data_IF_375935726912
#
_entry.id   IF_375935726912
#
_cell.length_a   1.000
_cell.length_b   1.000
_cell.length_c   1.000
_cell.angle_alpha   90.00
_cell.angle_beta   90.00
_cell.angle_gamma   90.00
#
_symmetry.space_group_name_H-M   'P 1'
#
loop_
_entity.id
_entity.type
_entity.pdbx_description
1 polymer ?
#
# COMPACT_ATOMS: atom_id res chain seq x y z
N UNK A 1 36.84 -72.39 18.78
CA UNK A 1 35.61 -73.25 17.57
C UNK A 1 34.25 -71.88 17.72
N UNK A 2 33.95 -70.91 16.97
CA UNK A 2 33.02 -69.68 16.80
C UNK A 2 33.04 -68.76 17.94
N UNK A 3 33.13 -67.51 17.38
CA UNK A 3 32.79 -67.16 16.70
C UNK A 3 31.10 -66.69 16.70
N UNK A 4 30.47 -65.22 17.49
CA UNK A 4 29.77 -64.33 17.10
C UNK A 4 29.45 -63.12 18.12
N UNK A 5 29.73 -62.36 18.00
CA UNK A 5 29.38 -60.69 17.34
C UNK A 5 27.70 -60.64 18.09
N UNK A 6 28.13 -59.32 19.01
CA UNK A 6 26.81 -58.22 18.68
C UNK A 6 27.76 -57.12 19.69
N UNK A 7 27.66 -56.08 18.66
CA UNK A 7 27.38 -54.84 18.37
C UNK A 7 27.79 -53.78 19.81
N UNK A 8 28.75 -53.30 19.52
CA UNK A 8 29.28 -51.93 19.26
C UNK A 8 28.32 -50.91 18.97
N UNK A 9 27.88 -50.19 19.71
CA UNK A 9 27.13 -48.90 19.58
C UNK A 9 27.54 -47.63 20.43
N UNK A 10 28.73 -47.33 19.36
CA UNK A 10 29.13 -45.62 20.41
C UNK A 10 28.21 -44.95 19.20
N UNK A 11 27.35 -44.07 19.96
CA UNK A 11 26.35 -43.26 19.98
C UNK A 11 27.03 -41.87 19.47
N UNK A 12 27.24 -41.63 18.43
CA UNK A 12 27.90 -40.35 17.90
C UNK A 12 26.56 -39.35 17.71
N UNK A 13 26.34 -38.76 18.56
CA UNK A 13 25.48 -37.50 18.31
C UNK A 13 26.27 -36.06 17.83
N UNK A 14 26.24 -36.66 16.41
CA UNK A 14 26.60 -35.07 15.49
C UNK A 14 25.29 -34.56 15.40
N UNK A 15 25.56 -33.25 16.31
CA UNK A 15 24.56 -32.62 16.67
C UNK A 15 25.02 -31.70 15.04
N UNK A 16 23.65 -31.68 13.96
CA UNK A 16 24.10 -30.94 12.97
C UNK A 16 23.46 -29.68 13.16
N UNK A 17 24.16 -28.90 13.45
CA UNK A 17 23.77 -27.08 13.76
C UNK A 17 23.51 -26.82 12.46
N UNK A 18 21.86 -26.86 11.74
CA UNK A 18 21.65 -26.44 10.73
C UNK A 18 21.72 -24.33 10.30
N UNK A 19 22.77 -24.06 10.08
CA UNK A 19 22.99 -22.69 9.32
C UNK A 19 21.61 -22.32 8.50
N UNK A 20 20.91 -22.13 9.14
CA UNK A 20 19.52 -21.55 8.80
C UNK A 20 20.16 -20.29 8.02
N UNK A 21 20.98 -20.33 7.10
CA UNK A 21 20.89 -19.01 6.12
C UNK A 21 19.89 -17.67 6.12
N UNK A 22 19.86 -17.06 7.04
CA UNK A 22 19.09 -16.38 6.86
C UNK A 22 19.04 -15.13 5.76
N UNK A 23 18.41 -15.75 4.36
CA UNK A 23 18.70 -14.70 2.99
C UNK A 23 18.37 -13.33 3.50
N UNK A 24 19.52 -12.68 3.87
CA UNK A 24 19.51 -11.19 3.84
C UNK A 24 18.94 -10.59 2.73
N UNK A 25 17.41 -10.57 2.50
CA UNK A 25 16.64 -9.73 1.70
C UNK A 25 17.61 -8.45 1.37
N UNK A 26 18.03 -8.21 0.67
CA UNK A 26 18.92 -7.20 -0.13
C UNK A 26 17.36 -6.18 -0.50
N UNK A 27 17.40 -4.95 0.84
CA UNK A 27 16.47 -4.43 0.43
C UNK A 27 16.27 -3.31 -0.98
N UNK A 28 14.81 -3.43 -1.23
CA UNK A 28 14.27 -3.13 -2.37
C UNK A 28 14.67 -1.80 -2.69
N UNK A 29 15.41 -2.03 -3.98
CA UNK A 29 15.53 -0.67 -4.56
C UNK A 29 14.43 0.34 -5.46
N UNK A 30 14.33 1.61 -5.32
CA UNK A 30 13.10 1.85 -6.44
C UNK A 30 13.43 1.70 -7.83
N UNK A 31 14.66 0.95 -8.50
CA UNK A 31 14.72 0.99 -9.66
C UNK A 31 14.82 -0.50 -10.06
N UNK A 32 14.64 -1.24 -9.05
CA UNK A 32 14.28 -2.65 -9.02
C UNK A 32 12.60 -2.94 -9.48
N UNK A 33 11.57 -2.09 -9.21
CA UNK A 33 10.37 -2.25 -9.31
C UNK A 33 9.80 -1.17 -9.74
N UNK A 34 10.35 -0.03 -9.66
CA UNK A 34 9.66 1.11 -10.71
C UNK A 34 10.39 1.95 -11.81
N UNK A 35 9.68 2.26 -12.70
CA UNK A 35 10.16 3.03 -13.72
C UNK A 35 9.83 4.74 -13.69
N UNK A 36 10.70 5.38 -13.80
CA UNK A 36 9.88 6.65 -13.99
C UNK A 36 9.30 7.02 -15.34
N UNK A 37 8.54 7.68 -15.33
CA UNK A 37 7.77 7.93 -16.02
C UNK A 37 7.23 9.25 -16.49
N UNK A 38 7.84 10.44 -15.91
CA UNK A 38 7.63 11.74 -16.39
C UNK A 38 8.65 12.36 -15.64
N UNK A 39 9.53 13.48 -16.12
CA UNK A 39 10.60 14.19 -15.84
C UNK A 39 11.63 13.73 -14.73
N UNK A 40 12.76 12.83 -15.48
CA UNK A 40 13.51 12.58 -14.49
C UNK A 40 14.22 13.16 -13.59
N UNK A 41 14.56 14.54 -14.28
CA UNK A 41 15.73 15.80 -13.86
C UNK A 41 14.87 16.09 -12.24
N UNK A 42 13.41 15.66 -11.89
CA UNK A 42 12.62 15.84 -10.81
C UNK A 42 12.39 14.71 -9.72
N UNK A 43 13.24 13.74 -10.28
CA UNK A 43 13.24 12.70 -9.33
C UNK A 43 14.54 12.27 -8.99
N UNK A 44 15.33 12.65 -7.77
CA UNK A 44 16.40 12.41 -7.12
C UNK A 44 15.94 11.22 -6.33
N UNK A 45 16.84 10.05 -6.86
CA UNK A 45 17.15 8.84 -5.63
C UNK A 45 18.47 9.78 -4.39
N UNK A 46 18.13 8.77 -3.41
CA UNK A 46 18.29 8.87 -2.13
C UNK A 46 18.54 7.93 -1.52
N UNK A 47 19.71 7.98 -0.22
CA UNK A 47 19.62 6.46 0.52
C UNK A 47 20.20 5.13 -0.38
N UNK A 48 21.53 5.13 -1.47
CA UNK A 48 21.31 4.02 -2.35
C UNK A 48 20.62 3.74 -3.40
N UNK A 49 19.13 4.48 -3.46
CA UNK A 49 18.35 4.06 -4.21
C UNK A 49 16.82 3.56 -3.37
N UNK A 50 16.87 3.31 -1.81
CA UNK A 50 16.23 2.95 -0.79
C UNK A 50 15.02 4.35 -0.82
N UNK A 51 15.28 4.99 -1.48
CA UNK A 51 14.35 6.33 -1.41
C UNK A 51 14.23 7.17 -2.30
N UNK A 52 13.40 7.72 -2.67
CA UNK A 52 13.72 8.94 -3.39
C UNK A 52 13.15 9.86 -3.08
N UNK A 53 13.20 11.57 -3.91
CA UNK A 53 12.27 12.93 -3.71
C UNK A 53 11.96 13.27 -4.78
N UNK A 54 10.65 13.27 -4.74
CA UNK A 54 9.82 13.73 -6.04
C UNK A 54 9.85 15.57 -6.00
N UNK A 55 9.92 16.19 -7.14
CA UNK A 55 10.24 17.64 -6.95
C UNK A 55 9.58 18.11 -7.76
N UNK A 56 8.28 18.96 -7.22
CA UNK A 56 7.48 20.13 -8.23
C UNK A 56 8.22 21.60 -8.24
N UNK A 57 7.90 21.92 -9.62
CA UNK A 57 8.84 23.69 -9.78
C UNK A 57 7.54 24.21 -11.01
N UNK A 58 7.91 25.60 -11.58
CA UNK A 58 7.17 25.93 -12.24
C UNK A 58 7.13 25.25 -13.48
N UNK A 59 8.22 24.26 -13.99
CA UNK A 59 8.69 23.83 -15.27
C UNK A 59 7.77 22.40 -15.38
N UNK A 60 7.50 21.53 -14.02
CA UNK A 60 7.30 20.43 -14.28
C UNK A 60 7.11 19.76 -13.00
N UNK A 61 6.38 19.03 -12.44
CA UNK A 61 6.41 18.14 -11.90
C UNK A 61 6.92 16.17 -12.29
N UNK A 62 7.00 15.69 -11.72
CA UNK A 62 7.48 14.11 -11.83
C UNK A 62 6.56 13.18 -11.83
N UNK A 63 6.78 12.09 -12.22
CA UNK A 63 5.76 10.86 -12.13
C UNK A 63 7.00 9.57 -12.43
N UNK A 64 6.38 8.32 -11.35
CA UNK A 64 7.07 6.64 -12.11
C UNK A 64 5.46 6.27 -11.59
N UNK A 65 5.96 4.46 -11.80
CA UNK A 65 4.90 3.58 -12.37
C UNK A 65 5.62 2.21 -11.80
N UNK A 66 5.22 1.19 -11.55
CA UNK A 66 5.35 0.02 -11.39
C UNK A 66 5.70 -0.77 -12.67
N UNK A 67 6.93 -1.20 -12.40
CA UNK A 67 7.26 -1.85 -13.81
C UNK A 67 6.52 -3.45 -13.98
N UNK A 68 5.68 -4.06 -13.38
CA UNK A 68 4.72 -4.29 -13.65
C UNK A 68 3.31 -4.21 -12.89
N UNK A 69 2.49 -4.59 -13.42
CA UNK A 69 0.93 -4.74 -13.22
C UNK A 69 0.56 -6.08 -12.29
N UNK A 70 -0.63 -5.65 -11.44
CA UNK A 70 -0.47 -6.64 -10.27
C UNK A 70 -2.27 -6.52 -10.44
N UNK A 71 -3.02 -7.79 -10.24
CA UNK A 71 -4.03 -8.18 -9.84
C UNK A 71 -4.39 -8.71 -8.38
N UNK A 72 -4.85 -8.27 -7.49
CA UNK A 72 -4.55 -8.36 -5.93
C UNK A 72 -3.29 -8.53 -5.31
N UNK A 73 -3.34 -7.93 -4.27
CA UNK A 73 -2.27 -8.00 -3.11
C UNK A 73 -2.61 -7.04 -2.35
N UNK A 74 -0.99 -6.58 -1.65
CA UNK A 74 -0.61 -5.59 -0.84
C UNK A 74 0.30 -4.62 -1.24
N UNK A 75 0.07 -3.24 -1.26
CA UNK A 75 1.13 -2.51 -1.83
C UNK A 75 0.87 -1.60 -0.64
N UNK A 76 2.16 -0.73 -0.57
CA UNK A 76 2.65 0.09 0.94
C UNK A 76 3.80 0.41 0.23
N UNK A 77 3.53 2.15 0.63
CA UNK A 77 4.45 2.97 0.34
C UNK A 77 4.47 3.94 1.85
N UNK A 78 6.12 4.56 1.78
CA UNK A 78 6.31 4.92 2.97
C UNK A 78 6.43 6.82 2.34
N UNK A 79 5.34 7.74 2.48
CA UNK A 79 5.92 9.16 2.02
C UNK A 79 5.79 9.95 3.56
N UNK A 80 6.76 10.76 3.02
CA UNK A 80 6.85 12.06 3.96
C UNK A 80 6.39 13.43 3.31
N UNK A 81 5.08 13.95 3.44
CA UNK A 81 5.04 15.26 2.67
C UNK A 81 5.77 16.34 3.10
N UNK A 82 5.06 17.54 2.13
CA UNK A 82 6.05 18.97 2.14
C UNK A 82 5.93 19.44 2.95
N UNK A 83 7.03 19.64 3.55
CA UNK A 83 6.93 20.56 4.88
C UNK A 83 6.42 21.74 4.15
N UNK A 84 5.84 23.02 5.41
CA UNK A 84 5.86 24.41 5.28
C UNK A 84 4.85 24.74 4.69
N UNK A 85 4.66 25.56 3.48
CA UNK A 85 3.61 25.76 2.53
C UNK A 85 3.75 24.93 1.77
N UNK A 86 2.36 24.41 0.81
CA UNK A 86 2.05 23.21 0.32
C UNK A 86 1.16 23.53 -0.56
N UNK A 87 -0.06 24.78 -0.22
CA UNK A 87 -1.18 24.67 -0.94
C UNK A 87 -0.81 24.89 -2.20
N UNK A 88 -2.15 24.01 -2.62
CA UNK A 88 -2.33 23.17 -4.42
C UNK A 88 -1.34 22.80 -4.68
N UNK A 89 -0.75 21.90 -4.13
CA UNK A 89 0.13 20.57 -4.36
C UNK A 89 -0.69 19.26 -4.05
N UNK A 90 -0.83 18.17 -5.00
CA UNK A 90 -1.21 17.05 -4.76
C UNK A 90 0.18 15.98 -4.90
N UNK A 91 0.44 15.58 -3.78
CA UNK A 91 0.93 14.05 -3.68
C UNK A 91 -0.14 12.98 -4.21
N UNK A 92 0.51 12.30 -5.15
CA UNK A 92 -0.33 10.95 -5.64
C UNK A 92 0.44 9.97 -4.80
N UNK A 93 -0.44 8.45 -4.38
CA UNK A 93 0.15 7.37 -4.68
C UNK A 93 -1.27 6.77 -5.00
N UNK A 94 -1.08 6.06 -5.83
CA UNK A 94 -2.44 5.36 -6.65
C UNK A 94 -2.46 3.94 -7.43
N UNK A 95 -3.55 3.34 -7.52
CA UNK A 95 -3.48 2.14 -8.67
C UNK A 95 -4.41 2.31 -9.86
N UNK A 96 -4.08 2.27 -11.11
CA UNK A 96 -5.13 2.09 -12.11
C UNK A 96 -5.32 0.97 -13.39
N UNK A 97 -5.97 0.62 -13.60
CA UNK A 97 -5.67 -0.06 -14.57
C UNK A 97 -5.47 0.33 -16.16
N UNK A 98 -5.11 -0.08 -17.09
CA UNK A 98 -3.96 0.09 -18.39
C UNK A 98 -4.88 0.62 -19.49
N UNK A 99 -6.50 1.37 -18.98
CA UNK A 99 -7.62 1.98 -19.87
C UNK A 99 -7.73 3.09 -19.79
N UNK A 100 -7.73 3.73 -21.12
CA UNK A 100 -8.00 5.56 -20.37
C UNK A 100 -9.48 5.80 -20.23
N UNK A 101 -10.04 5.07 -20.83
CA UNK A 101 -11.74 5.13 -20.36
C UNK A 101 -13.14 4.45 -19.56
N UNK A 102 -12.07 3.04 -19.56
CA UNK A 102 -12.61 2.05 -18.55
C UNK A 102 -12.31 1.61 -17.52
N UNK A 103 -11.48 2.09 -16.86
CA UNK A 103 -10.55 2.30 -15.61
C UNK A 103 -10.97 1.86 -14.41
N UNK A 104 -10.49 1.10 -13.42
CA UNK A 104 -10.29 0.61 -12.35
C UNK A 104 -9.45 1.54 -11.43
N UNK A 105 -9.36 2.20 -10.94
CA UNK A 105 -8.65 2.80 -9.64
C UNK A 105 -8.94 3.42 -8.73
N UNK A 106 -7.59 3.53 -7.81
CA UNK A 106 -7.53 3.63 -6.01
C UNK A 106 -7.12 4.28 -5.83
N UNK A 107 -7.39 5.88 -5.40
CA UNK A 107 -6.30 6.83 -4.90
C UNK A 107 -6.11 7.19 -3.26
N UNK A 108 -4.80 7.34 -3.43
CA UNK A 108 -4.78 8.24 -2.07
C UNK A 108 -4.40 9.82 -3.07
N UNK A 109 -4.62 10.71 -2.68
CA UNK A 109 -4.16 11.91 -2.79
C UNK A 109 -3.85 12.84 -1.77
N UNK A 110 -2.68 13.05 -1.43
CA UNK A 110 -2.51 14.69 -0.33
C UNK A 110 -2.38 15.73 -0.67
N UNK A 111 -3.49 16.59 -0.41
CA UNK A 111 -3.52 17.86 -0.36
C UNK A 111 -3.07 18.94 0.45
N UNK A 112 -1.83 19.22 -0.72
CA UNK A 112 -1.40 20.14 0.59
C UNK A 112 -2.30 21.37 0.58
N UNK A 113 -1.28 22.59 1.99
CA UNK A 113 -2.24 22.86 2.29
C UNK A 113 -0.88 24.62 2.56
N UNK A 114 -1.64 25.65 3.33
CA UNK A 114 -0.33 26.74 3.82
C UNK A 114 -0.08 26.66 5.13
N UNK A 115 1.04 27.08 5.17
CA UNK A 115 2.02 26.61 6.63
C UNK A 115 0.82 26.77 7.64
N UNK A 116 1.24 26.09 8.32
CA UNK A 116 0.62 25.75 9.99
C UNK A 116 -0.90 25.16 9.95
N UNK A 117 -1.31 24.85 8.33
CA UNK A 117 -2.91 24.12 8.37
C UNK A 117 -2.59 22.66 8.21
N UNK A 118 -3.75 21.96 8.33
CA UNK A 118 -3.77 20.62 8.35
C UNK A 118 -3.44 19.81 6.34
N UNK A 119 -2.82 19.25 6.28
CA UNK A 119 -3.00 17.75 5.18
C UNK A 119 -4.57 17.29 5.12
N UNK A 120 -5.10 17.27 4.00
CA UNK A 120 -5.94 16.65 3.63
C UNK A 120 -5.97 15.14 2.93
N UNK A 121 -6.06 14.10 3.44
CA UNK A 121 -5.69 12.93 1.96
C UNK A 121 -7.11 12.69 1.82
N UNK A 122 -7.57 12.11 0.57
CA UNK A 122 -8.61 12.67 -0.34
C UNK A 122 -8.11 11.19 -0.94
N UNK A 123 -9.12 10.16 -0.92
CA UNK A 123 -9.29 8.84 -1.40
C UNK A 123 -10.28 8.73 -2.04
N UNK A 124 -10.19 7.82 -3.42
CA UNK A 124 -11.41 7.71 -4.67
C UNK A 124 -11.37 6.61 -4.76
N UNK A 125 -12.47 6.15 -5.56
CA UNK A 125 -12.47 4.59 -6.25
C UNK A 125 -13.42 4.83 -7.59
N UNK A 126 -12.09 4.77 -8.48
CA UNK A 126 -13.12 4.12 -9.67
C UNK A 126 -13.37 2.37 -9.96
N UNK A 127 -14.56 2.50 -10.76
CA UNK A 127 -14.94 1.11 -10.93
C UNK A 127 -15.35 1.41 -12.86
N UNK A 128 -14.87 0.74 -13.44
CA UNK A 128 -15.56 0.74 -15.04
C UNK A 128 -15.50 2.03 -15.07
N UNK A 129 -14.13 2.89 -15.24
CA UNK A 129 -14.43 4.33 -15.29
C UNK A 129 -15.30 5.53 -14.38
N UNK A 130 -15.83 5.02 -13.51
CA UNK A 130 -16.70 5.54 -12.66
C UNK A 130 -16.47 5.87 -11.91
N UNK A 131 -15.79 6.88 -11.28
CA UNK A 131 -15.21 7.32 -9.76
C UNK A 131 -16.26 7.61 -8.73
N UNK A 132 -15.89 9.35 -8.47
CA UNK A 132 -17.23 10.00 -7.34
C UNK A 132 -17.60 9.14 -6.35
N UNK A 133 -16.31 8.37 -5.49
CA UNK A 133 -16.38 7.78 -4.44
C UNK A 133 -15.38 8.37 -3.45
N UNK A 134 -15.70 10.17 -3.45
CA UNK A 134 -14.54 10.73 -2.37
C UNK A 134 -14.55 10.58 -1.06
N UNK A 135 -13.56 10.54 -0.23
CA UNK A 135 -13.90 10.68 1.40
C UNK A 135 -12.27 11.19 1.23
N UNK A 136 -12.90 12.28 2.25
CA UNK A 136 -11.76 13.18 2.57
C UNK A 136 -11.36 13.41 3.81
N UNK A 137 -9.89 13.00 4.93
CA UNK A 137 -9.77 13.02 6.01
C UNK A 137 -8.49 14.04 6.06
N UNK A 138 -8.52 14.38 7.50
CA UNK A 138 -7.18 15.61 8.09
C UNK A 138 -6.81 14.25 8.77
N UNK A 139 -5.31 14.05 8.72
CA UNK A 139 -4.55 13.51 9.77
C UNK A 139 -4.48 13.77 11.17
N UNK A 140 -4.38 12.61 11.91
CA UNK A 140 -4.44 13.13 13.65
C UNK A 140 -2.77 13.33 13.99
N UNK A 141 -1.62 13.70 12.81
CA UNK A 141 -0.53 13.64 12.93
C UNK A 141 0.21 14.47 11.93
N UNK A 142 1.42 15.37 12.06
CA UNK A 142 2.36 15.94 10.39
C UNK A 142 2.64 14.92 10.01
N UNK A 143 1.98 15.13 8.56
CA UNK A 143 3.02 14.09 7.80
C UNK A 143 4.29 14.52 6.94
N UNK A 144 4.51 15.30 6.78
CA UNK A 144 5.83 16.33 6.74
C UNK A 144 6.88 15.84 7.44
N UNK A 145 6.26 16.05 8.79
CA UNK A 145 7.89 15.94 10.04
C UNK A 145 8.53 14.52 10.20
N UNK A 146 7.76 13.26 9.17
CA UNK A 146 8.35 11.79 9.68
C UNK A 146 7.96 11.00 8.58
N UNK A 147 8.38 10.05 7.59
CA UNK A 147 7.61 9.45 6.95
C UNK A 147 6.67 8.24 8.13
N UNK A 148 5.11 8.13 6.93
CA UNK A 148 4.27 7.37 7.29
C UNK A 148 3.91 6.61 6.09
N UNK A 149 3.20 4.91 7.00
CA UNK A 149 3.17 4.60 6.03
C UNK A 149 1.33 4.19 5.15
N UNK A 150 1.59 4.47 4.09
CA UNK A 150 0.40 4.19 3.73
C UNK A 150 0.19 3.10 2.70
N UNK A 151 -1.09 2.42 2.36
CA UNK A 151 -1.52 1.01 1.96
C UNK A 151 -2.62 0.75 1.65
N UNK A 152 -2.51 0.07 0.40
CA UNK A 152 -3.51 -0.80 0.23
C UNK A 152 -3.78 -1.80 -0.50
N UNK A 153 -4.28 -2.73 0.42
CA UNK A 153 -4.61 -3.72 0.71
C UNK A 153 -5.75 -4.50 -0.64
N UNK A 154 -6.04 -4.78 -1.25
CA UNK A 154 -6.81 -5.31 -2.57
C UNK A 154 -6.97 -7.03 -2.80
N UNK A 155 -8.14 -7.31 -2.28
CA UNK A 155 -8.21 -9.29 -2.68
C UNK A 155 -10.03 -9.24 -3.18
N UNK A 156 -10.39 -10.08 -3.37
CA UNK A 156 -12.27 -10.85 -3.72
C UNK A 156 -12.90 -10.29 -3.01
N UNK A 157 -12.61 -9.61 -1.74
CA UNK A 157 -13.39 -9.71 -0.42
C UNK A 157 -13.83 -8.03 -0.54
N UNK A 158 -12.48 -7.22 -0.76
CA UNK A 158 -12.73 -5.82 -0.07
C UNK A 158 -11.53 -4.93 -0.36
N UNK A 159 -11.74 -3.97 -0.54
CA UNK A 159 -10.63 -3.08 -0.76
C UNK A 159 -10.33 -1.99 1.08
N UNK A 160 -9.23 -2.20 0.83
CA UNK A 160 -8.96 -2.00 2.67
C UNK A 160 -7.78 -0.18 2.24
N UNK A 161 -8.19 0.51 2.61
CA UNK A 161 -7.03 1.66 2.82
C UNK A 161 -6.83 2.20 3.67
N UNK A 162 -5.53 2.06 4.49
CA UNK A 162 -5.04 2.06 5.72
C UNK A 162 -3.85 3.35 5.90
N UNK A 163 -4.17 3.58 7.15
CA UNK A 163 -2.97 3.72 8.02
C UNK A 163 -3.23 3.00 9.31
N UNK A 164 -2.79 1.45 9.62
CA UNK A 164 -3.39 1.17 10.60
C UNK A 164 -2.28 0.49 11.60
N UNK A 165 -1.08 0.53 11.39
CA UNK A 165 -0.25 0.32 12.23
C UNK A 165 0.92 0.76 11.84
N UNK A 166 2.23 1.20 12.36
CA UNK A 166 3.59 1.44 11.73
C UNK A 166 4.45 0.65 12.35
N UNK A 167 4.97 0.37 11.22
CA UNK A 167 7.09 -0.14 11.70
C UNK A 167 7.30 -0.25 10.21
N UNK A 168 8.69 -0.55 9.93
CA UNK A 168 9.60 0.26 9.10
C UNK A 168 10.07 -0.26 7.49
N UNK A 169 10.45 0.67 6.67
CA UNK A 169 11.14 0.65 5.41
C UNK A 169 10.59 -0.13 4.33
N UNK A 170 10.99 -0.12 3.02
CA UNK A 170 10.76 -0.81 1.67
C UNK A 170 9.56 -0.04 1.03
N UNK A 171 10.00 -0.06 -0.47
CA UNK A 171 8.89 -0.60 -1.27
C UNK A 171 8.42 -1.84 -1.32
N UNK A 172 7.26 -1.97 -0.82
CA UNK A 172 6.62 -3.32 -0.60
C UNK A 172 5.54 -3.51 -1.69
N UNK A 173 5.99 -4.64 -2.52
CA UNK A 173 4.22 -4.80 -3.68
C UNK A 173 4.86 -6.73 -3.52
N UNK A 174 3.25 -6.81 -2.68
CA UNK A 174 2.81 -8.06 -2.94
C UNK A 174 1.68 -8.42 -3.59
N UNK A 175 1.84 -9.00 -4.37
CA UNK A 175 0.41 -9.02 -5.41
C UNK A 175 1.09 -10.44 -6.53
N UNK A 176 0.09 -10.29 -7.35
CA UNK A 176 0.07 -11.45 -8.40
C UNK A 176 0.65 -10.38 -10.05
N UNK A 177 1.76 -10.32 -10.17
CA UNK A 177 2.19 -10.18 -11.32
C UNK A 177 1.71 -10.48 -12.87
N UNK A 178 1.32 -9.69 -13.87
CA UNK A 178 0.58 -9.96 -15.04
C UNK A 178 1.00 -9.29 -15.89
N UNK A 179 2.15 -9.69 -16.78
CA UNK A 179 1.76 -11.09 -16.90
C UNK A 179 2.49 -12.46 -15.96
N UNK A 180 1.77 -13.38 -15.82
CA UNK A 180 2.80 -14.18 -14.20
C UNK A 180 1.87 -15.36 -14.40
N UNK A 181 2.01 -16.40 -13.62
CA UNK A 181 1.27 -17.21 -13.34
C UNK A 181 -0.18 -17.09 -13.16
N UNK A 182 -0.57 -18.01 -14.22
CA UNK A 182 -2.37 -17.57 -14.11
C UNK A 182 -3.37 -18.18 -13.40
N UNK A 183 -2.52 -18.98 -11.94
CA UNK A 183 -3.36 -19.55 -10.76
C UNK A 183 -2.75 -18.39 -9.42
N UNK A 184 -1.73 -17.42 -9.59
CA UNK A 184 -1.66 -16.91 -8.44
C UNK A 184 -3.11 -16.15 -8.17
N UNK A 185 -3.67 -14.99 -9.43
CA UNK A 185 -5.12 -14.18 -8.29
C UNK A 185 -5.95 -14.86 -7.84
N UNK A 186 -5.93 -16.21 -8.54
CA UNK A 186 -7.02 -17.94 -7.91
C UNK A 186 -6.87 -18.68 -6.99
N UNK A 187 -5.30 -18.23 -6.09
CA UNK A 187 -4.98 -19.34 -5.19
C UNK A 187 -5.37 -18.80 -3.75
N UNK A 188 -5.90 -19.71 -3.20
CA UNK A 188 -6.46 -19.36 -1.90
C UNK A 188 -5.37 -19.20 -1.12
N UNK A 189 -4.24 -19.65 -1.27
CA UNK A 189 -2.85 -19.88 -0.35
C UNK A 189 -2.27 -18.89 -0.10
N UNK A 190 -2.60 -17.58 -1.26
CA UNK A 190 -2.10 -16.19 -0.78
C UNK A 190 -2.32 -15.46 0.66
N UNK A 191 -1.70 -15.06 1.37
CA UNK A 191 -2.11 -14.68 2.52
C UNK A 191 -3.28 -13.35 2.31
N UNK A 192 -3.49 -12.81 1.60
CA UNK A 192 -4.18 -11.75 1.52
C UNK A 192 -5.65 -12.54 1.14
N UNK A 193 -5.56 -13.61 1.01
CA UNK A 193 -6.78 -14.38 1.20
C UNK A 193 -7.28 -15.29 2.15
N UNK A 194 -7.19 -14.99 2.86
CA UNK A 194 -7.13 -15.17 4.42
C UNK A 194 -8.09 -14.97 4.94
N UNK A 195 -8.84 -15.98 5.92
CA UNK A 195 -10.13 -15.71 6.59
C UNK A 195 -10.07 -14.31 7.16
N UNK A 196 -8.65 -13.88 8.14
CA UNK A 196 -8.20 -13.02 8.73
C UNK A 196 -8.55 -11.52 7.80
N UNK A 197 -8.79 -11.69 6.44
CA UNK A 197 -8.13 -10.30 5.50
C UNK A 197 -9.44 -10.65 4.57
N UNK A 198 -10.41 -11.21 4.95
CA UNK A 198 -11.59 -11.50 4.32
C UNK A 198 -12.90 -10.40 4.95
N UNK A 199 -12.81 -9.82 5.95
CA UNK A 199 -13.05 -8.46 6.66
C UNK A 199 -12.46 -7.72 8.17
N UNK A 200 -12.87 -6.54 8.59
CA UNK A 200 -12.02 -5.81 9.40
C UNK A 200 -12.08 -6.64 10.82
N UNK A 201 -10.73 -6.77 11.62
CA UNK A 201 -11.00 -7.47 12.74
C UNK A 201 -11.83 -6.39 14.03
N UNK A 202 -12.34 -7.24 15.26
CA UNK A 202 -12.90 -5.61 15.95
C UNK A 202 -12.26 -4.95 16.15
N UNK A 203 -10.70 -4.53 16.34
CA UNK A 203 -9.94 -3.54 16.71
C UNK A 203 -9.72 -3.08 15.41
N UNK A 204 -9.59 -3.47 14.22
CA UNK A 204 -9.47 -2.31 12.69
C UNK A 204 -10.61 -1.49 12.64
N UNK A 205 -11.98 -2.31 12.51
CA UNK A 205 -12.87 -1.88 12.51
C UNK A 205 -13.61 -0.76 13.59
N UNK A 206 -12.76 -0.73 15.25
CA UNK A 206 -13.04 0.79 16.14
C UNK A 206 -11.61 1.20 15.46
N UNK A 207 -11.01 0.94 15.32
CA UNK A 207 -9.78 2.18 14.45
C UNK A 207 -10.52 2.86 13.42
N UNK A 208 -11.17 2.10 12.43
CA UNK A 208 -11.57 2.83 11.22
C UNK A 208 -13.03 3.40 11.59
N UNK A 209 -13.59 3.51 12.80
CA UNK A 209 -14.61 3.87 13.18
C UNK A 209 -14.48 5.22 13.90
N UNK A 210 -13.01 5.23 14.86
CA UNK A 210 -12.42 6.29 15.17
C UNK A 210 -12.18 7.18 14.15
N UNK A 211 -11.33 7.52 13.17
CA UNK A 211 -11.10 7.65 12.16
C UNK A 211 -12.25 8.53 11.60
N UNK A 212 -13.55 7.89 11.15
CA UNK A 212 -14.35 8.40 10.58
C UNK A 212 -15.06 9.60 11.86
N UNK A 213 -15.23 9.64 12.96
CA UNK A 213 -15.96 10.30 13.42
C UNK A 213 -15.06 11.35 14.21
N UNK A 214 -13.73 11.36 14.02
CA UNK A 214 -13.18 12.23 14.41
C UNK A 214 -11.96 12.57 13.51
N UNK A 215 -11.73 12.17 12.45
CA UNK A 215 -11.35 13.01 11.08
C UNK A 215 -12.01 12.78 9.60
N UNK A 216 -12.86 12.54 9.53
CA UNK A 216 -13.59 12.93 8.41
C UNK A 216 -14.06 13.95 8.06
N UNK A 217 -13.75 14.65 7.54
CA UNK A 217 -14.08 16.05 6.63
C UNK A 217 -15.09 16.47 5.39
N UNK A 218 -14.96 14.83 4.45
CA UNK A 218 -15.89 14.66 3.20
C UNK A 218 -15.98 13.18 3.31
N UNK A 219 -17.72 12.94 2.84
CA UNK A 219 -17.58 11.89 2.78
C UNK A 219 -18.79 11.74 1.58
N UNK A 220 -18.62 11.01 0.76
CA UNK A 220 -19.60 10.74 -0.72
C UNK A 220 -20.90 9.83 -0.22
N UNK A 221 -20.76 9.08 0.35
CA UNK A 221 -21.79 8.43 1.27
C UNK A 221 -22.77 9.37 1.81
N UNK A 222 -22.51 10.36 2.78
CA UNK A 222 -23.46 10.98 3.34
C UNK A 222 -23.59 12.31 3.03
N UNK A 223 -23.14 13.04 1.85
CA UNK A 223 -23.30 13.95 0.61
C UNK A 223 -24.53 14.02 -0.14
N UNK A 224 -25.45 14.41 0.47
CA UNK A 224 -26.91 13.87 0.04
C UNK A 224 -27.48 15.21 -0.73
N UNK A 225 -26.57 15.80 -1.38
CA UNK A 225 -26.71 17.02 -2.44
C UNK A 225 -26.34 15.95 -3.63
N UNK A 226 -25.28 15.46 -3.80
CA UNK A 226 -24.61 14.60 -4.49
C UNK A 226 -25.17 13.20 -5.00
N UNK A 227 -25.73 12.96 -3.70
CA UNK A 227 -26.31 11.45 -3.32
C UNK A 227 -27.92 11.63 -2.82
N UNK A 228 -28.73 11.87 -3.21
CA UNK A 228 -30.23 12.23 -2.74
C UNK A 228 -30.41 10.63 -2.25
N UNK A 229 -30.05 9.60 -2.73
CA UNK A 229 -29.79 8.03 -2.76
C UNK A 229 -28.41 7.90 -2.67
N UNK A 230 -27.90 7.07 -1.57
CA UNK A 230 -26.54 6.94 -1.40
C UNK A 230 -26.08 5.72 -1.91
N UNK A 231 -24.75 5.39 -2.59
CA UNK A 231 -24.45 4.62 -3.08
C UNK A 231 -24.55 2.77 -2.65
N UNK A 232 -25.38 1.70 -3.18
CA UNK A 232 -25.03 0.83 -2.85
C UNK A 232 -24.23 0.00 -1.40
N UNK A 233 -22.60 0.57 -1.49
CA UNK A 233 -21.95 0.00 -1.01
C UNK A 233 -21.76 0.75 0.21
N UNK A 234 -21.98 1.95 0.75
CA UNK A 234 -22.36 2.88 1.30
C UNK A 234 -23.39 2.05 2.71
N UNK A 235 -23.90 1.34 2.22
CA UNK A 235 -24.88 0.42 3.10
C UNK A 235 -24.23 -1.18 3.65
N UNK A 236 -22.62 -1.54 2.72
CA UNK A 236 -22.58 -2.81 3.45
C UNK A 236 -21.83 -2.56 4.92
N UNK A 237 -22.23 -1.65 5.89
CA UNK A 237 -21.30 -1.72 6.81
C UNK A 237 -19.73 -1.58 7.02
N UNK A 238 -19.55 -1.89 8.14
CA UNK A 238 -18.04 -1.89 8.72
C UNK A 238 -17.90 -3.66 9.15
#
# INVERSE_FOLDING_TARGET
MALKDDFLFIFSCILAISLSSSILGRPATFLEDFVITWSDSHIKQIDGGRAIQLILDQNSGCGFASKRKYLFGHISMKIKLISGDSAGTVTAFYMNSDTNTMRDELDFEFLGNRTGQPYTVHTNIYTHGKGDREQRVNLWFDPAADFHTYTIMWNHHHIVKAPFLAYYKDFDIEGCAVPGPTSCASNPRNWWEGTAYQALNAKEAIRYRWVRLNHMIYDCCTDKSRYPVPPRECLAGI
#
